data_IF_013235642311
#
_entry.id   IF_013235642311
#
_cell.length_a   1.000
_cell.length_b   1.000
_cell.length_c   1.000
_cell.angle_alpha   90.00
_cell.angle_beta   90.00
_cell.angle_gamma   90.00
#
_symmetry.space_group_name_H-M   'P 1'
#
loop_
_entity.id
_entity.type
_entity.pdbx_description
1 polymer ?
#
# COMPACT_ATOMS: atom_id res chain seq x y z
N UNK A 1 40.48 4.65 10.95
CA UNK A 1 39.59 4.21 12.35
C UNK A 1 38.04 4.76 11.90
N UNK A 2 37.42 3.99 11.37
CA UNK A 2 35.73 4.01 10.97
C UNK A 2 34.80 3.94 11.68
N UNK A 3 33.97 5.29 11.57
CA UNK A 3 33.02 5.47 12.54
C UNK A 3 31.60 4.45 11.99
N UNK A 4 31.29 3.63 12.40
CA UNK A 4 30.04 2.80 12.16
C UNK A 4 29.07 3.60 13.21
N UNK A 5 28.27 4.70 11.94
CA UNK A 5 26.81 5.13 12.90
C UNK A 5 25.94 4.03 12.59
N UNK A 6 26.03 3.27 13.77
CA UNK A 6 24.37 2.28 13.90
C UNK A 6 23.37 3.33 14.24
N UNK A 7 22.29 3.35 13.43
CA UNK A 7 20.60 3.67 13.63
C UNK A 7 20.49 2.58 14.53
N UNK A 8 20.21 3.42 16.14
CA UNK A 8 19.67 2.63 17.12
C UNK A 8 17.72 3.25 17.10
N UNK A 9 17.11 2.32 16.96
CA UNK A 9 15.67 2.32 17.40
C UNK A 9 15.64 3.05 18.76
N UNK A 10 15.00 3.84 18.92
CA UNK A 10 14.29 4.09 19.93
C UNK A 10 13.46 3.27 20.66
N UNK A 11 13.78 2.04 21.45
CA UNK A 11 12.75 1.68 22.41
C UNK A 11 12.20 2.35 23.36
N UNK A 12 10.62 2.47 23.43
CA UNK A 12 9.57 2.99 24.00
C UNK A 12 9.51 2.43 25.20
N UNK A 13 9.38 3.41 26.71
CA UNK A 13 9.33 2.68 27.72
C UNK A 13 7.92 1.74 28.08
N UNK A 14 8.00 0.74 28.96
CA UNK A 14 6.79 0.06 29.28
C UNK A 14 6.28 0.67 30.68
N UNK A 15 5.23 0.49 30.21
CA UNK A 15 4.06 0.65 31.41
C UNK A 15 3.28 1.90 31.89
N UNK A 16 2.43 1.97 31.40
CA UNK A 16 1.28 3.28 32.00
C UNK A 16 0.22 2.02 32.01
N UNK A 17 -0.67 2.21 33.47
CA UNK A 17 -1.72 1.18 33.99
C UNK A 17 -3.10 1.10 33.56
N UNK A 18 -3.57 -0.14 33.64
CA UNK A 18 -4.70 -0.63 33.68
C UNK A 18 -5.78 0.27 33.98
N UNK A 19 -6.35 1.11 33.66
CA UNK A 19 -8.13 1.81 33.56
C UNK A 19 -8.83 1.22 33.04
N UNK A 20 -9.99 0.59 33.88
CA UNK A 20 -11.51 0.10 33.76
C UNK A 20 -12.15 1.48 33.48
N UNK A 21 -12.50 1.13 32.13
CA UNK A 21 -13.79 2.13 32.27
C UNK A 21 -14.34 1.96 30.39
N UNK A 22 -15.55 0.94 30.69
CA UNK A 22 -16.72 1.08 29.86
C UNK A 22 -17.10 2.07 28.67
N UNK A 23 -16.68 2.02 27.77
CA UNK A 23 -17.42 2.57 26.36
C UNK A 23 -17.50 1.30 25.60
N UNK A 24 -19.09 1.14 25.32
CA UNK A 24 -19.57 0.85 24.15
C UNK A 24 -19.38 1.81 23.19
N UNK A 25 -17.94 1.66 22.30
CA UNK A 25 -17.20 2.33 20.92
C UNK A 25 -18.07 0.97 20.15
N UNK A 26 -19.05 1.68 18.83
CA UNK A 26 -19.35 1.02 17.88
C UNK A 26 -18.15 0.14 16.78
N UNK A 27 -19.14 -1.13 17.23
CA UNK A 27 -18.60 -2.80 16.52
C UNK A 27 -18.56 -1.43 14.66
N UNK A 28 -17.40 -2.06 14.15
CA UNK A 28 -16.95 -1.40 12.61
C UNK A 28 -18.17 -2.68 12.00
N UNK A 29 -18.98 -1.08 11.32
CA UNK A 29 -20.52 -1.39 10.38
C UNK A 29 -20.04 -1.50 9.40
N UNK A 30 -19.81 -2.75 9.39
CA UNK A 30 -19.77 -3.76 7.78
C UNK A 30 -21.20 -3.32 7.19
N UNK A 31 -21.23 -2.44 5.54
CA UNK A 31 -22.36 -2.64 5.39
C UNK A 31 -22.07 -4.04 4.14
N UNK A 32 -23.14 -4.69 4.82
CA UNK A 32 -23.13 -6.44 3.86
C UNK A 32 -23.62 -5.87 2.64
N UNK A 33 -22.98 -5.55 1.39
CA UNK A 33 -23.14 -5.15 0.22
C UNK A 33 -24.03 -6.39 -0.67
N UNK A 34 -25.03 -6.16 -0.77
CA UNK A 34 -25.97 -7.25 -2.03
C UNK A 34 -25.22 -7.26 -2.98
N UNK A 35 -25.10 -8.24 -4.00
CA UNK A 35 -24.50 -8.64 -5.15
C UNK A 35 -24.76 -8.32 -6.57
N UNK A 36 -26.20 -7.30 -6.14
CA UNK A 36 -26.66 -6.93 -7.19
C UNK A 36 -26.63 -4.83 -6.65
N UNK A 37 -24.73 -4.79 -7.12
CA UNK A 37 -24.37 -3.65 -6.95
C UNK A 37 -24.53 -2.58 -8.07
N UNK A 38 -25.32 -1.58 -8.51
CA UNK A 38 -25.62 -0.56 -9.22
C UNK A 38 -24.21 0.01 -9.47
N UNK A 39 -23.48 -0.56 -10.82
CA UNK A 39 -22.06 0.55 -11.09
C UNK A 39 -22.03 2.13 -11.03
N UNK A 40 -23.28 2.45 -10.90
CA UNK A 40 -24.09 3.87 -10.31
C UNK A 40 -23.12 4.77 -9.84
N UNK A 41 -22.66 4.08 -7.92
CA UNK A 41 -22.32 4.51 -6.97
C UNK A 41 -21.28 3.97 -6.36
N UNK A 42 -20.19 4.67 -5.56
CA UNK A 42 -19.05 4.20 -5.01
C UNK A 42 -19.61 3.98 -3.35
N UNK A 43 -20.15 3.03 -2.92
CA UNK A 43 -20.72 2.35 -1.31
C UNK A 43 -19.65 2.31 -0.53
N UNK A 44 -19.70 3.67 0.40
CA UNK A 44 -18.80 3.39 1.33
C UNK A 44 -17.90 4.41 1.00
N UNK A 45 -17.80 5.56 -0.17
CA UNK A 45 -17.28 6.43 -0.37
C UNK A 45 -17.08 7.56 0.73
N UNK A 46 -18.54 7.77 1.33
CA UNK A 46 -18.72 9.16 2.00
C UNK A 46 -18.48 8.83 3.65
N UNK A 47 -17.97 9.25 4.50
CA UNK A 47 -17.68 9.47 5.92
C UNK A 47 -18.47 9.89 6.96
N UNK A 48 -18.71 11.64 5.81
CA UNK A 48 -19.56 12.15 6.70
C UNK A 48 -21.16 12.20 6.50
N UNK A 49 -21.63 11.90 7.77
CA UNK A 49 -23.47 11.62 8.68
C UNK A 49 -24.02 12.09 7.27
N UNK A 50 -24.18 13.36 6.91
CA UNK A 50 -25.21 13.96 5.99
C UNK A 50 -24.77 14.22 4.55
N UNK A 51 -23.60 13.05 4.28
CA UNK A 51 -23.25 13.44 2.93
C UNK A 51 -24.40 11.87 2.68
N UNK A 52 -24.01 12.53 0.65
CA UNK A 52 -23.96 11.05 -0.27
C UNK A 52 -23.14 10.30 -0.50
N UNK A 53 -22.64 9.07 -1.21
CA UNK A 53 -21.74 8.32 -1.51
C UNK A 53 -21.66 9.19 -3.05
N UNK A 54 -20.35 9.12 -3.53
CA UNK A 54 -19.92 9.67 -4.66
C UNK A 54 -20.50 9.20 -5.72
N UNK A 55 -21.09 9.14 -7.02
CA UNK A 55 -21.62 9.01 -7.89
C UNK A 55 -20.68 8.43 -9.11
N UNK A 56 -20.84 7.87 -9.63
CA UNK A 56 -19.24 7.61 -10.81
C UNK A 56 -19.82 8.05 -12.00
N UNK A 57 -18.63 8.45 -12.72
CA UNK A 57 -19.28 9.60 -13.78
C UNK A 57 -18.92 8.66 -15.18
N UNK A 58 -18.71 9.48 -16.14
CA UNK A 58 -18.32 8.71 -17.33
C UNK A 58 -16.29 8.85 -17.17
N UNK A 59 -16.44 8.02 -18.00
CA UNK A 59 -14.73 8.35 -18.37
C UNK A 59 -14.39 9.39 -19.00
N UNK A 60 -14.54 10.26 -19.66
CA UNK A 60 -14.55 11.40 -20.19
C UNK A 60 -14.25 12.73 -18.59
N UNK A 61 -14.99 12.28 -17.81
CA UNK A 61 -14.33 12.91 -16.95
C UNK A 61 -13.58 13.07 -15.78
N UNK A 62 -13.00 11.71 -16.11
CA UNK A 62 -11.50 11.08 -15.21
C UNK A 62 -10.88 11.61 -15.86
N UNK A 63 -9.43 12.15 -15.08
CA UNK A 63 -8.39 12.40 -15.63
C UNK A 63 -7.42 11.13 -16.54
N UNK A 64 -6.44 11.14 -17.35
CA UNK A 64 -5.80 10.21 -18.25
C UNK A 64 -4.96 9.30 -17.19
N UNK A 65 -4.36 9.50 -16.45
CA UNK A 65 -3.68 9.11 -14.99
C UNK A 65 -4.42 8.54 -14.71
N UNK A 66 -5.75 8.35 -14.53
CA UNK A 66 -6.09 7.08 -13.98
C UNK A 66 -6.75 5.72 -14.37
N UNK A 67 -6.64 5.71 -15.92
CA UNK A 67 -6.37 4.15 -16.03
C UNK A 67 -5.29 3.83 -16.28
N UNK A 68 -4.68 4.52 -16.93
CA UNK A 68 -2.42 4.19 -16.49
C UNK A 68 -2.24 3.14 -15.32
N UNK A 69 -3.17 3.30 -14.40
CA UNK A 69 -2.87 2.83 -12.88
C UNK A 69 -3.13 1.00 -13.25
N UNK A 70 -4.04 1.03 -14.08
CA UNK A 70 -4.23 -0.35 -14.48
C UNK A 70 -2.92 -1.01 -15.53
N UNK A 71 -2.25 -0.68 -16.04
CA UNK A 71 -1.08 -0.83 -17.04
C UNK A 71 -0.01 -1.89 -16.20
N UNK A 72 -0.06 -2.64 -16.65
CA UNK A 72 1.05 -3.61 -16.20
C UNK A 72 2.51 -3.60 -15.99
N UNK A 73 2.75 -2.84 -15.13
CA UNK A 73 4.32 -2.49 -14.71
C UNK A 73 5.22 -3.57 -15.01
N UNK A 74 6.35 -3.37 -15.46
CA UNK A 74 7.57 -4.31 -16.36
C UNK A 74 7.77 -5.43 -14.58
N UNK A 75 7.39 -6.58 -14.66
CA UNK A 75 8.46 -7.49 -13.71
C UNK A 75 9.75 -7.21 -13.49
N UNK A 76 10.61 -8.20 -12.62
CA UNK A 76 12.15 -7.88 -12.69
C UNK A 76 12.74 -8.20 -13.38
N UNK A 77 12.26 -9.48 -14.01
CA UNK A 77 12.80 -10.26 -15.05
C UNK A 77 12.87 -9.80 -16.35
N UNK A 78 12.16 -8.38 -16.60
CA UNK A 78 11.93 -7.91 -18.12
C UNK A 78 13.28 -6.65 -18.00
N UNK A 79 12.67 -5.87 -16.38
CA UNK A 79 13.84 -4.77 -15.99
C UNK A 79 15.18 -5.00 -16.03
N UNK A 80 15.44 -6.01 -15.34
CA UNK A 80 16.90 -7.01 -15.84
C UNK A 80 17.47 -6.94 -16.99
N UNK A 81 16.60 -7.66 -17.77
CA UNK A 81 17.22 -7.29 -19.55
C UNK A 81 17.45 -6.20 -20.05
N UNK A 82 17.20 -4.93 -19.36
CA UNK A 82 17.05 -3.71 -20.29
C UNK A 82 18.30 -2.94 -19.33
N UNK A 83 19.49 -2.02 -20.32
CA UNK A 83 19.95 -1.30 -19.86
C UNK A 83 19.48 -0.29 -18.71
N UNK A 84 20.31 -0.32 -17.43
CA UNK A 84 19.62 0.84 -16.30
C UNK A 84 19.82 2.33 -17.00
N UNK A 85 20.75 2.46 -17.59
CA UNK A 85 20.90 4.03 -18.26
C UNK A 85 19.54 4.28 -18.66
N UNK A 86 19.38 3.22 -19.77
CA UNK A 86 18.12 3.55 -21.18
C UNK A 86 16.64 3.75 -20.12
N UNK A 87 16.73 3.29 -18.85
CA UNK A 87 15.22 3.00 -18.46
C UNK A 87 14.83 4.41 -18.06
N UNK A 88 13.20 4.54 -17.97
CA UNK A 88 12.71 5.79 -17.32
C UNK A 88 12.55 5.99 -15.83
N UNK A 89 12.95 6.87 -15.80
CA UNK A 89 13.06 7.08 -13.87
C UNK A 89 12.11 6.27 -13.47
N UNK A 90 11.14 5.73 -13.58
CA UNK A 90 9.71 4.95 -12.73
C UNK A 90 10.13 3.64 -13.07
N UNK A 91 10.89 3.09 -13.93
CA UNK A 91 11.34 1.85 -14.35
C UNK A 91 12.37 1.47 -13.44
N UNK A 92 13.21 2.53 -13.37
CA UNK A 92 14.41 2.82 -12.51
C UNK A 92 14.38 2.56 -10.96
N UNK A 93 13.35 3.12 -10.65
CA UNK A 93 12.79 3.14 -9.12
C UNK A 93 12.28 1.97 -8.64
N UNK A 94 11.13 1.06 -9.50
CA UNK A 94 10.77 -0.18 -9.90
C UNK A 94 12.03 -1.09 -9.26
N UNK A 95 12.84 -1.12 -10.65
CA UNK A 95 13.82 -2.41 -10.57
C UNK A 95 14.72 -2.11 -9.14
N UNK A 96 15.19 -1.06 -8.68
CA UNK A 96 15.89 -1.00 -7.36
C UNK A 96 14.48 -1.50 -6.14
N UNK A 97 13.17 -1.28 -6.44
CA UNK A 97 12.65 -1.80 -5.17
C UNK A 97 12.61 -3.07 -5.35
N UNK A 98 12.31 -3.86 -6.43
CA UNK A 98 12.14 -5.15 -6.83
C UNK A 98 13.27 -5.95 -6.56
N UNK A 99 14.47 -5.59 -6.83
CA UNK A 99 15.93 -6.20 -6.63
C UNK A 99 16.32 -6.42 -5.19
N UNK A 100 15.72 -4.95 -4.56
CA UNK A 100 15.75 -5.21 -2.21
C UNK A 100 14.61 -6.02 -2.11
N UNK A 101 13.92 -6.17 -2.79
CA UNK A 101 12.71 -7.46 -2.05
C UNK A 101 13.34 -8.42 -2.55
N UNK A 102 13.76 -8.83 -3.14
CA UNK A 102 14.18 -10.22 -3.81
C UNK A 102 15.00 -10.22 -2.68
N UNK A 103 15.94 -10.00 -2.29
CA UNK A 103 17.40 -9.90 -1.92
C UNK A 103 16.71 -10.08 -0.35
N UNK A 104 16.03 -9.26 0.26
CA UNK A 104 15.14 -9.44 1.56
C UNK A 104 14.81 -11.10 2.04
N UNK A 105 13.92 -11.35 0.26
CA UNK A 105 13.11 -12.16 0.86
C UNK A 105 14.11 -13.73 0.73
N UNK A 106 15.21 -13.70 0.00
CA UNK A 106 16.21 -14.76 0.23
C UNK A 106 17.03 -15.01 1.22
N UNK A 107 17.55 -13.60 1.95
CA UNK A 107 17.75 -13.68 3.27
C UNK A 107 16.87 -13.95 4.35
N UNK A 108 15.52 -13.72 4.00
CA UNK A 108 14.81 -14.21 5.58
C UNK A 108 14.57 -15.62 5.24
N UNK A 109 14.66 -16.04 3.80
CA UNK A 109 14.48 -17.59 3.64
C UNK A 109 15.42 -18.34 4.09
N UNK A 110 16.89 -18.07 3.84
CA UNK A 110 17.68 -18.70 4.32
C UNK A 110 18.19 -18.77 5.92
N UNK A 111 17.56 -17.41 6.76
CA UNK A 111 17.36 -17.71 8.59
C UNK A 111 16.39 -18.07 8.41
N UNK A 112 15.28 -18.69 8.14
CA UNK A 112 14.57 -19.92 8.50
C UNK A 112 14.42 -20.53 7.89
N UNK A 113 15.47 -21.35 7.73
CA UNK A 113 15.98 -22.54 7.76
C UNK A 113 16.75 -22.93 8.15
N UNK A 114 18.06 -21.81 8.96
CA UNK A 114 18.66 -22.45 10.32
C UNK A 114 17.95 -21.71 11.44
#
# INVERSE_FOLDING_TARGET
>A
IGISSRRTFAAGGAKAKKGSKSGAADAPRVLVISKEVKATTVHGGNILKDGQDPKILPDSEYPEWLFRLLDKRPPLSELKRKDPESLPFEDLKRLVKLDNRARIKENNSLKAKN
#
